data_IF_205736179359
#
_entry.id   IF_205736179359
#
_cell.length_a   1.000
_cell.length_b   1.000
_cell.length_c   1.000
_cell.angle_alpha   90.00
_cell.angle_beta   90.00
_cell.angle_gamma   90.00
#
_symmetry.space_group_name_H-M   'P 1'
#
loop_
_entity.id
_entity.type
_entity.pdbx_description
1 polymer ?
#
# COMPACT_ATOMS: atom_id res chain seq x y z
N UNK A 1 33.28 5.19 -8.91
CA UNK A 1 32.42 6.07 -8.89
C UNK A 1 30.63 5.82 -8.83
N UNK A 2 29.71 6.56 -8.55
CA UNK A 2 28.26 6.50 -7.79
C UNK A 2 27.79 7.52 -8.80
N UNK A 3 26.42 6.45 -9.55
CA UNK A 3 25.45 7.13 -10.75
C UNK A 3 24.16 6.17 -10.34
N UNK A 4 23.43 6.59 -11.55
CA UNK A 4 22.37 5.94 -11.44
C UNK A 4 21.50 5.04 -13.06
N UNK A 5 21.48 4.04 -13.38
CA UNK A 5 21.25 3.44 -14.17
C UNK A 5 19.80 4.45 -15.17
N UNK A 6 20.02 5.31 -16.65
CA UNK A 6 19.36 5.60 -16.77
C UNK A 6 18.49 4.95 -18.01
N UNK A 7 18.96 3.70 -18.69
CA UNK A 7 18.16 3.10 -19.64
C UNK A 7 19.02 1.67 -19.50
N UNK A 8 18.84 0.74 -19.94
CA UNK A 8 18.95 -0.79 -20.39
C UNK A 8 18.71 -2.04 -21.03
N UNK A 9 19.14 -2.42 -22.10
CA UNK A 9 18.65 -3.17 -23.21
C UNK A 9 19.68 -4.52 -23.09
N UNK A 10 19.29 -5.77 -23.12
CA UNK A 10 20.07 -6.58 -22.92
C UNK A 10 20.76 -6.99 -24.40
N UNK A 11 20.51 -6.38 -25.57
CA UNK A 11 21.04 -6.75 -26.70
C UNK A 11 22.45 -5.34 -26.90
N UNK A 12 22.08 -3.90 -25.97
CA UNK A 12 22.86 -3.12 -26.31
C UNK A 12 23.69 -2.51 -25.55
N UNK A 13 23.35 -3.16 -23.67
CA UNK A 13 23.92 -2.61 -22.68
C UNK A 13 23.11 -1.88 -21.99
N UNK A 14 23.91 -1.08 -20.95
CA UNK A 14 22.98 0.22 -20.56
C UNK A 14 23.79 1.24 -20.74
N UNK A 15 23.28 2.53 -19.89
CA UNK A 15 23.35 3.91 -19.61
C UNK A 15 23.29 4.41 -18.51
N UNK A 16 24.34 4.42 -17.48
CA UNK A 16 24.32 4.91 -16.12
C UNK A 16 24.82 6.65 -16.23
N UNK A 17 24.26 7.70 -15.72
CA UNK A 17 24.22 9.06 -15.06
C UNK A 17 25.27 8.84 -14.02
N UNK A 18 26.23 9.38 -13.89
CA UNK A 18 27.13 9.68 -12.88
C UNK A 18 26.54 10.97 -11.84
N UNK A 19 27.18 10.89 -10.56
CA UNK A 19 26.95 12.61 -10.13
C UNK A 19 27.64 13.40 -10.53
N UNK A 20 28.98 13.48 -11.54
CA UNK A 20 29.16 14.53 -12.06
C UNK A 20 28.57 14.79 -13.27
N UNK A 21 27.30 14.26 -13.80
CA UNK A 21 26.65 14.84 -14.92
C UNK A 21 27.11 14.22 -15.87
N UNK A 22 27.78 13.34 -15.96
CA UNK A 22 28.20 12.80 -16.94
C UNK A 22 27.90 11.45 -17.24
N UNK A 23 27.27 10.89 -18.79
CA UNK A 23 26.71 9.20 -18.86
C UNK A 23 27.94 8.63 -19.57
N UNK A 24 28.13 7.44 -18.85
CA UNK A 24 29.14 6.13 -19.09
C UNK A 24 28.09 4.64 -19.52
N UNK A 25 28.18 4.64 -20.63
CA UNK A 25 27.66 3.42 -21.22
C UNK A 25 28.77 2.19 -20.76
N UNK A 26 28.19 1.37 -20.66
CA UNK A 26 28.03 -0.17 -20.33
C UNK A 26 27.61 -1.26 -20.98
N UNK A 27 28.78 -2.23 -21.08
CA UNK A 27 28.12 -3.99 -21.67
C UNK A 27 27.39 -4.51 -20.64
N UNK A 28 26.51 -5.49 -21.09
CA UNK A 28 25.63 -6.49 -20.58
C UNK A 28 26.69 -7.53 -19.40
N UNK A 29 27.72 -7.33 -20.13
CA UNK A 29 28.74 -8.62 -19.06
C UNK A 29 29.54 -7.47 -18.08
N UNK A 30 29.46 -6.30 -17.85
CA UNK A 30 29.66 -5.65 -16.90
C UNK A 30 29.01 -5.44 -15.59
N UNK A 31 27.92 -5.96 -15.70
CA UNK A 31 26.74 -6.26 -14.80
C UNK A 31 27.44 -7.26 -14.05
N UNK A 32 27.75 -6.84 -12.85
CA UNK A 32 28.02 -8.57 -11.58
C UNK A 32 27.02 -8.78 -11.09
N UNK A 33 26.00 -8.37 -10.41
CA UNK A 33 24.61 -8.75 -9.52
C UNK A 33 24.18 -9.79 -10.21
N UNK A 34 23.43 -10.53 -9.96
CA UNK A 34 22.04 -10.95 -9.38
C UNK A 34 20.89 -10.45 -10.52
N UNK A 35 20.50 -11.00 -11.59
CA UNK A 35 19.18 -10.26 -12.05
C UNK A 35 19.51 -9.20 -12.79
N UNK A 36 18.10 -8.29 -13.82
CA UNK A 36 18.83 -7.39 -14.71
C UNK A 36 18.14 -6.20 -14.65
N UNK A 37 19.64 -5.15 -14.72
CA UNK A 37 19.36 -3.52 -14.16
C UNK A 37 18.16 -2.94 -14.85
N UNK A 38 17.76 -2.15 -13.44
CA UNK A 38 16.26 -1.51 -13.97
C UNK A 38 16.77 0.18 -13.87
N UNK A 39 16.00 0.62 -14.45
CA UNK A 39 16.08 2.60 -14.90
C UNK A 39 15.96 2.51 -13.56
N UNK A 40 16.58 3.80 -13.18
CA UNK A 40 16.75 4.54 -11.69
C UNK A 40 17.50 3.84 -10.37
N UNK A 41 17.62 2.15 -11.10
CA UNK A 41 18.99 2.02 -9.63
C UNK A 41 20.18 2.52 -9.79
N UNK A 42 20.51 2.37 -8.46
CA UNK A 42 21.92 3.57 -8.09
C UNK A 42 23.14 2.49 -8.12
N UNK A 43 23.86 2.65 -8.71
CA UNK A 43 25.02 1.58 -8.75
C UNK A 43 26.26 2.49 -8.42
N UNK A 44 27.55 1.16 -7.97
CA UNK A 44 28.96 2.16 -8.09
C UNK A 44 29.34 1.36 -9.63
N UNK A 45 30.24 2.50 -10.72
CA UNK A 45 31.08 1.57 -10.89
C UNK A 45 32.31 1.69 -11.26
N UNK A 46 33.33 1.64 -11.86
CA UNK A 46 34.62 1.96 -12.74
C UNK A 46 34.38 2.60 -14.07
N UNK A 47 35.18 3.46 -14.17
CA UNK A 47 35.59 3.55 -15.71
C UNK A 47 36.89 3.98 -16.71
N UNK A 48 36.60 2.82 -17.39
CA UNK A 48 37.91 2.44 -18.39
C UNK A 48 38.16 3.52 -18.86
N UNK A 49 39.87 3.43 -19.87
CA UNK A 49 40.15 4.32 -20.26
C UNK A 49 39.57 5.22 -21.82
N UNK A 50 38.78 3.84 -22.02
CA UNK A 50 37.92 4.42 -23.40
C UNK A 50 36.66 5.59 -22.56
N UNK A 51 36.08 5.74 -21.46
CA UNK A 51 35.05 5.91 -21.25
C UNK A 51 34.19 5.17 -20.75
N UNK A 52 33.81 4.02 -20.80
CA UNK A 52 32.83 3.08 -20.11
C UNK A 52 33.10 2.69 -18.95
N UNK A 53 31.63 2.46 -18.42
CA UNK A 53 31.39 1.76 -17.16
C UNK A 53 31.79 0.27 -17.26
N UNK A 54 32.75 0.12 -15.91
CA UNK A 54 33.20 -1.21 -15.84
C UNK A 54 33.03 -1.69 -14.70
N UNK A 55 32.84 -3.31 -14.31
CA UNK A 55 32.36 -3.38 -13.12
C UNK A 55 31.20 -3.33 -12.13
N UNK A 56 29.85 -2.98 -12.70
CA UNK A 56 28.83 -2.37 -12.39
C UNK A 56 28.12 -3.20 -11.22
N UNK A 57 28.07 -2.50 -10.32
CA UNK A 57 27.34 -3.30 -8.90
C UNK A 57 26.43 -2.49 -8.40
N UNK A 58 25.28 -2.85 -8.14
CA UNK A 58 24.51 -2.08 -7.02
C UNK A 58 25.19 -1.81 -5.98
N UNK A 59 24.76 -0.19 -5.87
CA UNK A 59 25.66 0.46 -4.71
C UNK A 59 25.14 -0.21 -3.40
N UNK A 60 26.22 -0.89 -2.29
CA UNK A 60 26.50 -0.95 -0.99
C UNK A 60 25.37 0.27 -0.28
N UNK A 61 24.12 0.36 0.09
CA UNK A 61 23.91 1.10 0.46
C UNK A 61 22.58 2.13 -0.03
N UNK A 62 22.36 1.80 -1.33
CA UNK A 62 21.39 2.00 -2.25
C UNK A 62 20.06 1.43 -1.56
N UNK A 63 20.12 0.36 -0.47
CA UNK A 63 18.87 0.27 0.83
C UNK A 63 17.82 1.94 0.39
N UNK A 64 17.47 2.28 -0.15
CA UNK A 64 16.70 2.91 -0.20
C UNK A 64 16.43 3.58 1.28
N UNK A 65 16.65 4.62 1.83
CA UNK A 65 16.58 4.91 3.00
C UNK A 65 15.33 5.33 2.67
N UNK A 66 14.37 4.34 2.07
CA UNK A 66 13.04 4.72 1.83
C UNK A 66 12.68 4.21 3.81
N UNK A 67 12.34 5.18 3.90
CA UNK A 67 11.38 4.90 5.13
C UNK A 67 10.37 4.10 5.28
N UNK A 68 9.35 4.00 6.22
CA UNK A 68 8.13 3.61 6.02
C UNK A 68 7.45 3.67 4.89
N UNK A 69 7.28 5.19 4.59
CA UNK A 69 6.98 5.82 3.41
C UNK A 69 6.97 5.21 1.70
N UNK A 70 8.40 4.07 1.83
CA UNK A 70 8.97 3.36 0.51
C UNK A 70 8.48 2.12 0.36
N UNK A 71 8.34 1.49 1.76
CA UNK A 71 7.43 0.35 1.72
C UNK A 71 6.00 0.31 1.94
N UNK A 72 5.38 1.13 2.42
CA UNK A 72 4.30 1.38 1.68
C UNK A 72 3.70 1.67 0.60
N UNK A 73 4.73 2.79 -0.03
CA UNK A 73 4.34 2.91 -1.48
C UNK A 73 4.91 1.63 -2.05
N UNK A 74 5.55 0.93 -2.06
CA UNK A 74 5.66 -0.19 -2.64
C UNK A 74 4.76 -1.24 -2.60
N UNK A 75 4.21 -1.25 -1.21
CA UNK A 75 2.98 -2.13 -0.50
C UNK A 75 1.91 -1.93 -1.59
N UNK A 76 1.30 -0.74 -1.63
CA UNK A 76 0.43 -0.05 -2.46
C UNK A 76 -0.07 -0.23 -3.52
N UNK A 77 1.59 -0.17 -3.99
CA UNK A 77 1.37 -0.60 -5.58
C UNK A 77 1.55 -2.54 -6.21
N UNK A 78 1.34 -2.92 -5.49
CA UNK A 78 1.82 -4.56 -5.62
C UNK A 78 0.20 -5.45 -6.00
N UNK A 79 0.61 -5.72 -7.19
CA UNK A 79 -1.01 -6.53 -7.71
C UNK A 79 -0.04 -7.93 -7.86
N UNK A 80 -1.38 -8.33 -7.49
CA UNK A 80 -1.09 -10.12 -7.34
C UNK A 80 -1.12 -10.30 -9.18
N UNK A 81 -1.03 -11.84 -9.58
CA UNK A 81 -0.53 -12.34 -11.17
C UNK A 81 -2.24 -12.37 -12.05
N UNK A 82 -3.14 -11.52 -11.17
CA UNK A 82 -4.16 -11.20 -12.30
C UNK A 82 -4.51 -9.42 -12.09
N UNK A 83 -3.10 -9.18 -11.99
CA UNK A 83 -3.40 -7.64 -12.07
C UNK A 83 -3.79 -6.86 -11.46
N UNK A 84 -4.61 -7.81 -10.21
CA UNK A 84 -5.24 -6.59 -9.27
C UNK A 84 -4.39 -6.41 -8.22
N UNK A 85 -4.81 -4.99 -7.41
CA UNK A 85 -4.22 -4.84 -6.37
C UNK A 85 -4.58 -5.93 -5.04
N UNK A 86 -3.13 -5.74 -4.30
CA UNK A 86 -2.90 -6.99 -3.12
C UNK A 86 -4.45 -6.15 -1.97
N UNK A 87 -4.60 -7.36 -1.51
CA UNK A 87 -5.60 -6.88 0.00
C UNK A 87 -5.09 -5.70 0.71
N UNK A 88 -3.86 -5.63 0.95
CA UNK A 88 -2.79 -4.91 1.77
C UNK A 88 -2.55 -3.52 1.29
N UNK A 89 -2.42 -3.69 -0.44
CA UNK A 89 -2.45 -2.43 -1.21
C UNK A 89 -3.93 -1.77 -1.01
N UNK A 90 -5.22 -2.45 -1.20
CA UNK A 90 -6.39 -1.85 -0.72
C UNK A 90 -6.52 -1.38 0.53
N UNK A 91 -5.91 -1.56 1.71
CA UNK A 91 -6.21 -1.49 3.21
C UNK A 91 -5.64 -0.10 2.49
N UNK A 92 -4.36 -0.46 2.65
CA UNK A 92 -2.87 1.05 2.85
C UNK A 92 -4.13 2.06 1.49
N UNK A 93 -4.75 2.14 0.23
CA UNK A 93 -4.91 2.93 -0.88
C UNK A 93 -6.62 3.34 0.40
N UNK A 94 -7.17 2.52 1.22
CA UNK A 94 -8.23 3.55 1.55
C UNK A 94 -8.10 4.38 2.66
N UNK A 95 -6.75 3.84 3.95
CA UNK A 95 -6.67 4.81 4.71
C UNK A 95 -5.73 5.96 4.25
N UNK A 96 -5.37 6.31 3.35
CA UNK A 96 -4.45 7.52 2.70
C UNK A 96 -5.15 8.00 1.49
N UNK A 97 -5.44 7.31 0.35
CA UNK A 97 -6.01 8.53 -0.84
C UNK A 97 -7.96 8.32 -0.74
N UNK A 98 -8.15 7.21 0.00
CA UNK A 98 -9.65 7.21 -0.52
C UNK A 98 -10.20 7.42 1.13
N UNK A 99 -9.37 8.18 2.48
CA UNK A 99 -9.83 7.75 3.83
C UNK A 99 -11.07 8.85 4.45
N UNK A 100 -11.43 10.02 2.99
CA UNK A 100 -12.77 10.35 3.76
C UNK A 100 -13.99 10.76 2.25
N UNK A 101 -13.77 9.53 1.22
CA UNK A 101 -14.06 9.47 -0.01
C UNK A 101 -15.49 8.52 0.28
N UNK A 102 -16.57 9.29 0.14
CA UNK A 102 -17.68 8.78 0.20
C UNK A 102 -18.62 8.38 -1.00
N UNK A 103 -17.90 8.80 -1.92
CA UNK A 103 -18.45 8.78 -3.54
C UNK A 103 -17.77 7.04 -4.13
N UNK A 104 -18.64 6.99 -5.38
CA UNK A 104 -17.68 6.06 -5.63
C UNK A 104 -18.56 4.31 -5.34
N UNK A 105 -17.39 3.29 -5.90
CA UNK A 105 -18.39 1.97 -5.02
C UNK A 105 -17.09 1.38 -4.76
N UNK A 106 -17.05 0.59 -3.60
CA UNK A 106 -16.05 -0.41 -3.30
C UNK A 106 -16.47 -2.11 -2.91
N UNK A 107 -15.56 -2.33 -3.51
CA UNK A 107 -15.56 -4.08 -3.96
C UNK A 107 -15.48 -4.77 -3.06
N UNK A 108 -16.32 -6.38 -2.68
CA UNK A 108 -15.95 -7.03 -1.85
C UNK A 108 -14.94 -7.14 -1.46
N UNK A 109 -13.57 -7.23 -2.50
CA UNK A 109 -11.97 -7.18 -1.55
C UNK A 109 -11.25 -6.07 -0.76
N UNK A 110 -11.83 -4.83 -1.54
CA UNK A 110 -11.46 -3.73 -0.62
C UNK A 110 -12.41 -3.50 0.79
N UNK A 111 -13.62 -3.89 0.88
CA UNK A 111 -14.47 -3.65 1.99
C UNK A 111 -13.83 -4.83 3.02
N UNK A 112 -13.83 -6.36 2.74
CA UNK A 112 -13.45 -7.24 3.46
C UNK A 112 -11.63 -6.88 3.81
N UNK A 113 -11.00 -6.86 2.87
CA UNK A 113 -10.01 -7.03 3.01
C UNK A 113 -9.62 -5.23 4.21
N UNK A 114 -9.82 -4.54 3.89
CA UNK A 114 -10.18 -2.92 5.07
C UNK A 114 -10.62 -3.81 6.30
N UNK A 115 -11.45 -4.50 6.81
CA UNK A 115 -12.05 -4.93 8.00
C UNK A 115 -10.74 -5.72 8.31
N UNK A 116 -10.18 -7.11 7.24
CA UNK A 116 -9.68 -8.02 8.19
C UNK A 116 -8.42 -7.36 8.52
N UNK A 117 -7.41 -6.21 8.17
CA UNK A 117 -6.11 -5.55 8.47
C UNK A 117 -6.64 -4.99 9.39
N UNK A 118 -7.62 -4.10 9.43
CA UNK A 118 -8.28 -3.14 10.75
C UNK A 118 -8.07 -3.97 11.93
N UNK A 119 -9.06 -4.87 11.89
CA UNK A 119 -9.12 -6.02 12.89
C UNK A 119 -7.75 -6.62 13.35
N UNK A 120 -7.04 -7.02 12.86
CA UNK A 120 -5.54 -7.42 12.88
C UNK A 120 -4.47 -6.94 13.92
N UNK A 121 -5.09 -5.48 13.18
CA UNK A 121 -3.69 -4.14 14.15
C UNK A 121 -5.10 -3.92 15.36
N UNK A 122 -6.43 -4.02 15.14
CA UNK A 122 -6.76 -3.88 16.75
C UNK A 122 -6.56 -4.71 17.76
N UNK A 123 -6.76 -6.09 17.11
CA UNK A 123 -6.19 -7.16 18.33
C UNK A 123 -5.03 -7.07 18.72
N UNK A 124 -3.77 -7.16 18.03
CA UNK A 124 -2.42 -6.57 18.32
C UNK A 124 -2.11 -5.69 19.14
N UNK A 125 -3.03 -4.53 18.68
CA UNK A 125 -2.59 -3.33 19.85
C UNK A 125 -3.44 -3.59 21.03
N UNK A 126 -3.81 -3.86 21.24
CA UNK A 126 -4.80 -4.88 22.48
C UNK A 126 -4.28 -6.07 23.23
N UNK A 127 -3.64 -6.69 22.53
CA UNK A 127 -2.26 -7.53 23.56
C UNK A 127 -1.07 -6.87 24.30
N UNK A 128 -0.98 -5.90 22.93
CA UNK A 128 0.29 -4.85 23.86
C UNK A 128 -0.06 -3.84 25.11
N UNK A 129 -1.34 -3.35 24.83
CA UNK A 129 -2.26 -2.91 25.87
C UNK A 129 -2.27 -3.98 27.26
N UNK A 130 -2.76 -5.15 26.85
CA UNK A 130 -2.85 -5.98 28.27
C UNK A 130 -1.29 -6.42 28.58
N UNK A 131 -0.30 -6.81 27.63
CA UNK A 131 1.18 -6.83 28.57
C UNK A 131 1.80 -5.30 28.81
N UNK A 132 1.60 -4.33 28.23
CA UNK A 132 1.84 -3.00 29.21
C UNK A 132 1.45 -2.67 30.31
N UNK A 133 -0.44 -2.88 30.82
CA UNK A 133 -0.68 -2.81 32.14
C UNK A 133 -0.33 -3.21 32.81
N UNK A 134 0.70 -5.18 33.07
CA UNK A 134 1.12 -5.79 33.91
C UNK A 134 2.40 -5.77 33.99
N UNK A 135 2.89 -4.50 32.82
CA UNK A 135 3.83 -4.27 33.60
C UNK A 135 4.20 -2.73 34.07
N UNK A 136 3.26 -1.91 34.07
CA UNK A 136 3.19 -0.66 34.59
C UNK A 136 1.72 -0.23 34.12
N UNK A 137 0.79 0.21 35.27
CA UNK A 137 -0.81 0.74 35.13
C UNK A 137 -0.68 2.51 34.26
N UNK A 138 0.40 2.98 34.25
CA UNK A 138 1.08 4.40 33.53
C UNK A 138 1.04 3.78 32.10
N UNK A 139 2.08 3.11 32.33
CA UNK A 139 2.34 2.40 30.46
C UNK A 139 0.41 2.07 29.68
N UNK A 140 0.34 1.22 30.21
CA UNK A 140 -1.38 0.98 30.17
C UNK A 140 -2.30 1.68 29.66
N UNK A 141 -2.27 3.07 30.24
CA UNK A 141 -3.35 4.23 30.69
C UNK A 141 -2.64 4.73 29.15
N UNK A 142 -1.25 4.69 28.97
CA UNK A 142 -1.15 5.65 27.46
C UNK A 142 -0.87 4.84 26.49
N UNK A 143 -0.72 3.71 26.71
CA UNK A 143 -1.22 3.09 25.54
C UNK A 143 -2.59 2.83 25.14
N UNK A 144 -3.80 2.94 25.78
CA UNK A 144 -5.19 3.18 25.82
C UNK A 144 -5.20 4.29 25.31
N UNK A 145 -4.55 5.53 25.88
CA UNK A 145 -4.95 6.75 24.89
C UNK A 145 -4.89 6.72 23.52
N UNK A 146 -3.29 6.09 23.20
CA UNK A 146 -3.12 5.57 21.65
C UNK A 146 -4.30 4.91 21.23
N UNK A 147 -4.43 3.89 21.53
CA UNK A 147 -5.67 3.31 21.19
C UNK A 147 -6.81 3.92 20.98
N UNK A 148 -7.25 5.04 22.00
CA UNK A 148 -8.30 5.72 21.56
C UNK A 148 -8.28 6.37 20.22
N UNK A 149 -7.07 7.47 20.45
CA UNK A 149 -6.76 8.25 18.99
C UNK A 149 -7.08 7.47 17.33
N UNK A 150 -6.11 5.83 17.92
CA UNK A 150 -5.95 5.34 15.99
C UNK A 150 -7.53 4.56 15.96
N UNK A 151 -8.52 4.52 16.91
CA UNK A 151 -10.40 3.90 16.81
C UNK A 151 -10.79 5.65 16.09
N UNK A 152 -10.48 6.62 16.91
CA UNK A 152 -10.75 7.54 16.39
C UNK A 152 -10.53 7.77 14.83
N UNK A 153 -9.10 7.82 14.59
CA UNK A 153 -8.42 8.08 13.12
C UNK A 153 -8.93 6.84 12.28
N UNK A 154 -9.10 5.57 12.44
CA UNK A 154 -9.53 4.60 11.41
C UNK A 154 -11.02 4.93 11.28
N UNK A 155 -12.17 5.31 12.30
CA UNK A 155 -13.40 5.62 12.74
C UNK A 155 -13.84 6.40 10.71
N UNK A 156 -13.26 7.20 10.62
CA UNK A 156 -13.74 7.92 8.87
C UNK A 156 -13.69 7.07 8.00
N UNK A 157 -12.52 6.66 7.76
CA UNK A 157 -12.32 5.60 6.75
C UNK A 157 -13.00 4.31 6.83
N UNK A 158 -13.59 3.88 7.86
CA UNK A 158 -14.69 2.53 8.15
C UNK A 158 -16.09 3.04 7.62
N UNK A 159 -16.36 3.90 8.13
CA UNK A 159 -17.63 4.59 7.21
C UNK A 159 -17.57 4.81 5.77
N UNK A 160 -16.38 5.19 5.00
CA UNK A 160 -16.13 5.61 4.03
C UNK A 160 -16.22 4.50 2.78
N UNK A 161 -15.74 3.14 3.87
CA UNK A 161 -15.52 1.86 2.94
C UNK A 161 -16.54 1.44 3.33
N UNK A 162 -17.28 1.58 4.08
CA UNK A 162 -18.97 1.25 4.31
C UNK A 162 -19.71 1.58 3.64
N UNK A 163 -20.18 2.89 3.10
CA UNK A 163 -20.87 3.61 2.11
C UNK A 163 -20.67 3.29 1.12
N UNK A 164 -18.98 3.11 0.36
CA UNK A 164 -18.98 3.04 -0.83
C UNK A 164 -19.26 1.17 -1.45
N UNK A 165 -19.74 0.41 -0.19
CA UNK A 165 -19.76 -0.92 -0.65
C UNK A 165 -21.51 -0.87 -0.46
N UNK A 166 -21.84 -0.18 0.22
CA UNK A 166 -23.63 -0.18 -0.29
C UNK A 166 -24.11 0.38 -1.25
N UNK A 167 -23.37 1.54 -1.86
CA UNK A 167 -23.12 1.87 -3.55
C UNK A 167 -23.05 0.89 -4.41
N UNK A 168 -22.19 0.19 -4.00
CA UNK A 168 -21.93 -1.41 -4.73
C UNK A 168 -22.82 -2.29 -4.92
N UNK A 169 -23.60 -2.44 -4.08
CA UNK A 169 -25.11 -2.62 -3.74
C UNK A 169 -26.12 -2.26 -4.57
N UNK A 170 -26.21 -1.42 -4.84
CA UNK A 170 -27.12 -0.46 -5.57
C UNK A 170 -27.89 0.54 -4.31
N UNK A 171 -27.45 0.39 -3.18
CA UNK A 171 -28.18 0.56 -2.03
C UNK A 171 -27.45 2.58 -1.51
N UNK A 172 -28.22 2.93 -0.70
CA UNK A 172 -28.14 4.38 -0.20
C UNK A 172 -26.49 4.19 1.00
N UNK A 173 -25.85 4.65 0.74
CA UNK A 173 -25.20 4.93 1.88
C UNK A 173 -25.99 5.11 3.21
N UNK A 174 -26.70 5.99 3.31
CA UNK A 174 -28.15 6.55 4.71
C UNK A 174 -27.98 4.73 5.41
N UNK A 175 -27.78 3.75 4.70
CA UNK A 175 -27.92 2.27 5.26
C UNK A 175 -27.21 1.97 6.19
N UNK A 176 -25.59 2.63 6.06
CA UNK A 176 -24.93 2.84 6.90
C UNK A 176 -25.71 3.00 8.53
N UNK A 177 -26.66 4.12 8.59
CA UNK A 177 -26.98 4.43 9.79
C UNK A 177 -27.83 3.50 10.44
N UNK A 178 -28.36 1.92 10.17
CA UNK A 178 -28.56 0.84 10.65
C UNK A 178 -27.70 0.85 11.50
N UNK A 179 -26.14 0.22 11.29
CA UNK A 179 -25.23 0.02 12.39
C UNK A 179 -25.33 0.46 14.10
N UNK A 180 -26.32 1.55 13.99
CA UNK A 180 -26.21 2.29 15.24
C UNK A 180 -27.85 1.47 16.09
N UNK A 181 -28.08 0.67 15.70
CA UNK A 181 -29.24 -0.43 15.80
C UNK A 181 -28.66 -1.40 17.09
N UNK A 182 -28.13 -1.67 18.42
CA UNK A 182 -27.53 -2.31 18.87
C UNK A 182 -28.20 -4.13 18.74
N UNK A 183 -27.05 -4.46 17.94
CA UNK A 183 -27.34 -6.02 18.11
C UNK A 183 -27.18 -6.48 16.28
N UNK A 184 -28.34 -5.89 15.94
CA UNK A 184 -29.52 -5.84 14.26
C UNK A 184 -28.67 -4.96 13.71
N UNK A 185 -28.52 -3.94 13.89
CA UNK A 185 -27.73 -3.12 13.03
C UNK A 185 -26.79 -3.48 12.43
N UNK A 186 -25.66 -3.66 13.16
CA UNK A 186 -24.17 -4.71 12.35
C UNK A 186 -24.67 -5.29 11.76
N UNK A 187 -25.27 -6.86 12.23
CA UNK A 187 -25.68 -7.84 11.80
C UNK A 187 -26.29 -7.69 10.15
N UNK A 188 -27.24 -6.70 9.97
CA UNK A 188 -27.93 -6.31 8.75
C UNK A 188 -27.19 -5.67 7.79
N UNK A 189 -26.28 -4.77 8.04
CA UNK A 189 -25.26 -4.18 7.39
C UNK A 189 -23.58 -5.15 7.31
N UNK A 190 -23.98 -5.95 8.18
CA UNK A 190 -22.58 -6.83 7.51
C UNK A 190 -23.99 -8.18 5.96
N UNK A 191 -24.84 -8.26 6.19
CA UNK A 191 -25.63 -9.00 5.33
C UNK A 191 -26.12 -7.91 4.00
N UNK A 192 -26.24 -6.57 4.22
CA UNK A 192 -26.07 -5.81 3.29
C UNK A 192 -24.65 -5.65 2.22
N UNK A 193 -23.36 -5.75 3.01
CA UNK A 193 -22.26 -6.07 2.32
C UNK A 193 -21.81 -6.99 1.65
N UNK A 194 -22.08 -8.27 2.37
CA UNK A 194 -21.97 -9.47 1.63
C UNK A 194 -22.87 -9.32 0.11
N UNK A 195 -23.83 -9.04 -0.18
CA UNK A 195 -24.70 -8.81 -1.39
C UNK A 195 -24.06 -8.65 -2.46
N UNK A 196 -23.95 -9.12 -3.58
CA UNK A 196 -23.27 -9.24 -5.04
C UNK A 196 -23.30 -7.77 -5.33
N UNK A 197 -22.67 -7.10 -6.01
CA UNK A 197 -22.02 -6.32 -6.87
C UNK A 197 -23.12 -5.77 -7.76
N UNK A 198 -23.58 -5.10 -8.29
CA UNK A 198 -24.28 -4.52 -9.68
C UNK A 198 -23.50 -4.49 -10.48
N UNK A 199 -23.65 -5.44 -11.45
CA UNK A 199 -22.66 -5.52 -12.55
C UNK A 199 -22.90 -4.77 -13.89
N UNK A 200 -23.94 -3.77 -13.44
CA UNK A 200 -24.08 -2.57 -14.75
C UNK A 200 -23.50 -1.38 -13.89
N UNK A 201 -23.45 -0.27 -14.36
CA UNK A 201 -22.85 1.30 -14.09
C UNK A 201 -24.21 1.72 -13.21
N UNK A 202 -24.06 2.85 -12.00
CA UNK A 202 -25.10 3.21 -11.48
C UNK A 202 -24.97 4.48 -11.15
N UNK A 203 -25.80 5.23 -10.02
CA UNK A 203 -26.23 6.38 -9.91
C UNK A 203 -24.37 6.97 -9.23
N UNK A 204 -24.12 6.01 -8.71
CA UNK A 204 -22.21 6.21 -7.80
C UNK A 204 -21.56 5.80 -8.72
N UNK A 205 -21.63 5.55 -10.03
CA UNK A 205 -20.36 5.30 -11.07
C UNK A 205 -20.11 3.91 -11.49
N UNK A 206 -19.08 3.61 -12.14
CA UNK A 206 -18.65 2.19 -12.66
C UNK A 206 -18.20 1.46 -11.83
N UNK A 207 -17.79 -0.01 -12.45
CA UNK A 207 -17.22 -1.10 -11.29
C UNK A 207 -16.04 -0.73 -10.81
N UNK A 208 -15.99 -0.81 -9.73
CA UNK A 208 -14.57 -1.15 -8.55
C UNK A 208 -13.57 -1.26 -9.51
N UNK A 209 -12.53 -1.12 -9.50
CA UNK A 209 -11.44 -1.75 -9.73
C UNK A 209 -10.96 -2.88 -9.18
N UNK A 210 -10.76 -4.05 -9.28
CA UNK A 210 -10.25 -4.99 -8.78
C UNK A 210 -9.07 -5.32 -8.64
#
# INVERSE_FOLDING_TARGET
>A
MKGQILDFSIQAGGLISSEDGKRYPFKNEEWKEQGVPTRGMKVDFDVDEDGQAVAVYKALGASSTGGVATVLQNASQTRNENGQLSLFALFLETLTKRYAQFSGRASKREFWGFWLFRTVAEVAILLVIGIMVEVSRSLGDIFSILYFLFTLAVLVPTISVGVRRLHDTGKSGWWYLISVIPLIGPIWLIVLCCQASVNEDNQWGGLPEN
#
